data_IF_530251415169
#
_entry.id   IF_530251415169
#
_cell.length_a   1.000
_cell.length_b   1.000
_cell.length_c   1.000
_cell.angle_alpha   90.00
_cell.angle_beta   90.00
_cell.angle_gamma   90.00
#
_symmetry.space_group_name_H-M   'P 1'
#
loop_
_entity.id
_entity.type
_entity.pdbx_description
1 polymer ?
#
# COMPACT_ATOMS: atom_id res chain seq x y z
N UNK A 1 -8.03 63.54 0.59
CA UNK A 1 -7.49 62.03 0.02
C UNK A 1 -8.41 60.99 -0.36
N UNK A 2 -7.94 60.51 -2.22
CA UNK A 2 -8.92 59.46 -2.23
C UNK A 2 -8.62 58.13 -1.46
N UNK A 3 -9.65 57.01 -1.23
CA UNK A 3 -9.49 55.62 -0.56
C UNK A 3 -8.22 54.73 -1.28
N UNK A 4 -7.76 54.36 -0.59
CA UNK A 4 -6.81 53.69 -0.70
C UNK A 4 -7.34 52.15 -1.34
N UNK A 5 -6.48 52.17 -3.03
CA UNK A 5 -7.17 50.82 -3.31
C UNK A 5 -6.74 49.27 -2.11
N UNK A 6 -7.76 48.70 -2.16
CA UNK A 6 -7.55 47.42 -1.72
C UNK A 6 -6.24 46.78 -2.19
N UNK A 7 -5.55 45.51 -1.22
CA UNK A 7 -4.55 44.88 -1.38
C UNK A 7 -4.79 43.80 -3.02
N UNK A 8 -4.29 43.38 -3.73
CA UNK A 8 -4.74 42.58 -4.84
C UNK A 8 -5.16 41.30 -3.99
N UNK A 9 -5.88 40.84 -4.41
CA UNK A 9 -6.71 39.35 -4.02
C UNK A 9 -5.50 38.24 -4.37
N UNK A 10 -4.83 37.23 -3.92
CA UNK A 10 -3.23 36.73 -3.78
C UNK A 10 -4.29 35.46 -4.90
N UNK A 11 -3.52 35.46 -6.09
CA UNK A 11 -4.05 34.33 -7.13
C UNK A 11 -3.79 32.88 -6.47
N UNK A 12 -5.19 32.21 -6.50
CA UNK A 12 -5.74 31.12 -6.46
C UNK A 12 -4.21 30.36 -6.64
N UNK A 13 -3.19 29.46 -5.89
CA UNK A 13 -2.47 28.31 -6.10
C UNK A 13 -2.36 27.48 -6.68
N UNK A 14 -1.70 27.57 -7.65
CA UNK A 14 -1.34 26.92 -8.87
C UNK A 14 -1.85 25.30 -8.49
N UNK A 15 -1.97 24.56 -8.96
CA UNK A 15 -2.55 23.21 -8.84
C UNK A 15 -1.29 22.47 -8.80
N UNK A 16 -0.92 21.57 -8.07
CA UNK A 16 0.42 20.68 -7.74
C UNK A 16 0.26 19.84 -9.06
N UNK A 17 1.84 20.50 -9.55
CA UNK A 17 2.20 19.65 -10.85
C UNK A 17 2.27 17.93 -10.85
N UNK A 18 1.16 17.77 -11.79
CA UNK A 18 0.85 16.33 -11.74
C UNK A 18 2.13 15.64 -12.26
N UNK A 19 2.11 14.56 -11.74
CA UNK A 19 3.30 13.70 -12.02
C UNK A 19 4.02 13.20 -12.86
N UNK A 20 2.70 13.31 -13.91
CA UNK A 20 2.91 12.67 -15.41
C UNK A 20 2.53 14.23 -16.13
N UNK A 21 2.81 15.49 -15.71
CA UNK A 21 2.87 17.09 -16.55
C UNK A 21 1.69 17.37 -16.98
N UNK A 22 0.95 17.76 -18.30
CA UNK A 22 0.40 18.41 -18.75
C UNK A 22 -1.28 17.68 -19.13
N UNK A 23 -0.58 16.17 -19.42
CA UNK A 23 -1.38 15.40 -20.03
C UNK A 23 -3.02 15.29 -19.24
N UNK A 24 -4.41 14.76 -19.20
CA UNK A 24 -5.04 14.01 -18.26
C UNK A 24 -4.43 12.53 -17.68
N UNK A 25 -4.69 12.55 -16.74
CA UNK A 25 -4.77 11.27 -16.06
C UNK A 25 -5.14 10.26 -16.61
N UNK A 26 -6.01 10.13 -17.70
CA UNK A 26 -6.76 9.15 -18.68
C UNK A 26 -5.58 8.74 -20.17
N UNK A 27 -5.57 9.81 -20.73
CA UNK A 27 -4.23 10.18 -21.23
C UNK A 27 -2.85 9.62 -20.89
N UNK A 28 -2.07 9.82 -19.66
CA UNK A 28 -1.38 9.57 -19.60
C UNK A 28 -0.80 7.94 -19.12
N UNK A 29 -2.23 7.11 -18.74
CA UNK A 29 -2.87 6.01 -18.49
C UNK A 29 -2.66 5.39 -19.60
N UNK A 30 -3.07 5.64 -21.05
CA UNK A 30 -2.93 5.13 -22.37
C UNK A 30 -1.85 5.17 -23.11
N UNK A 31 -1.25 6.29 -22.59
CA UNK A 31 0.51 6.20 -22.83
C UNK A 31 0.85 5.44 -22.58
N UNK A 32 0.50 4.94 -21.74
CA UNK A 32 1.41 3.66 -21.01
C UNK A 32 1.12 1.91 -21.11
N UNK A 33 0.12 2.50 -22.28
CA UNK A 33 -0.64 0.88 -22.69
C UNK A 33 -1.54 0.18 -21.22
N UNK A 34 -1.78 1.55 -20.86
CA UNK A 34 -2.88 1.07 -19.49
C UNK A 34 -4.28 1.29 -19.68
N UNK A 35 -5.65 0.99 -19.99
CA UNK A 35 -6.72 1.16 -19.38
C UNK A 35 -6.72 1.37 -17.70
N UNK A 36 -7.18 2.51 -17.32
CA UNK A 36 -7.30 2.75 -16.19
C UNK A 36 -8.83 3.06 -15.83
N UNK A 37 -9.91 1.98 -14.74
CA UNK A 37 -11.10 2.56 -14.56
C UNK A 37 -11.47 2.86 -12.71
N UNK A 38 -11.95 3.69 -12.72
CA UNK A 38 -12.44 4.29 -11.62
C UNK A 38 -13.70 3.85 -11.12
N UNK A 39 -14.02 3.58 -9.47
CA UNK A 39 -15.34 3.06 -9.29
C UNK A 39 -15.04 3.44 -7.67
N UNK A 40 -16.65 3.47 -7.10
CA UNK A 40 -16.77 3.18 -5.82
C UNK A 40 -17.54 1.93 -5.45
N UNK A 41 -16.76 1.19 -4.36
CA UNK A 41 -17.51 -0.19 -3.40
C UNK A 41 -18.16 0.27 -2.34
N UNK A 42 -19.22 -0.21 -1.78
CA UNK A 42 -19.79 -0.68 -0.82
C UNK A 42 -19.18 -1.56 -0.24
N UNK A 43 -18.95 -1.36 1.23
CA UNK A 43 -18.82 -2.89 1.93
C UNK A 43 -19.41 -2.29 3.34
N UNK A 44 -19.87 -3.35 3.86
CA UNK A 44 -20.07 -3.21 5.39
C UNK A 44 -19.39 -2.39 6.32
N UNK A 45 -17.97 -1.81 5.94
CA UNK A 45 -17.37 -1.20 6.70
C UNK A 45 -17.26 0.32 6.39
N UNK A 46 -17.86 0.86 5.10
CA UNK A 46 -18.01 1.97 4.37
C UNK A 46 -17.32 1.80 2.84
N UNK A 47 -17.71 3.07 2.22
CA UNK A 47 -17.50 3.03 0.85
C UNK A 47 -16.24 2.54 0.75
N UNK A 48 -15.30 1.97 -0.18
CA UNK A 48 -13.92 2.02 -0.93
C UNK A 48 -14.12 2.67 -2.33
N UNK A 49 -13.13 3.47 -3.04
CA UNK A 49 -12.70 3.94 -3.93
C UNK A 49 -11.62 3.15 -4.48
N UNK A 50 -12.05 2.63 -5.56
CA UNK A 50 -11.39 0.95 -6.29
C UNK A 50 -10.97 1.50 -7.57
N UNK A 51 -10.05 1.07 -8.01
CA UNK A 51 -9.25 1.51 -9.33
C UNK A 51 -8.95 0.18 -10.05
N UNK A 52 -9.21 -0.22 -11.22
CA UNK A 52 -8.27 -1.10 -12.26
C UNK A 52 -7.47 -0.57 -13.16
N UNK A 53 -6.07 -1.39 -13.52
CA UNK A 53 -5.12 -1.18 -14.48
C UNK A 53 -4.96 -2.36 -15.53
N UNK A 54 -5.68 -2.41 -16.48
CA UNK A 54 -6.08 -3.22 -17.46
C UNK A 54 -4.48 -3.47 -18.59
N UNK A 55 -5.01 -3.92 -19.47
CA UNK A 55 -3.62 -4.23 -21.13
C UNK A 55 -5.13 -2.68 -21.69
N UNK A 56 -4.20 -1.53 -21.82
CA UNK A 56 -5.10 -1.04 -22.95
C UNK A 56 -5.78 -1.91 -24.60
N UNK A 57 -4.70 -3.09 -24.99
CA UNK A 57 -5.54 -3.68 -25.83
C UNK A 57 -6.33 -4.93 -25.16
N UNK A 58 -7.43 -4.94 -25.47
CA UNK A 58 -8.30 -5.98 -24.62
C UNK A 58 -8.00 -7.64 -25.14
N UNK A 59 -7.25 -7.58 -26.84
CA UNK A 59 -6.95 -8.87 -27.15
C UNK A 59 -6.15 -9.69 -26.29
N UNK A 60 -5.20 -8.87 -25.46
CA UNK A 60 -4.07 -8.83 -24.71
C UNK A 60 -4.40 -9.77 -23.68
N UNK A 61 -4.23 -11.43 -23.41
CA UNK A 61 -4.47 -11.91 -22.43
C UNK A 61 -4.31 -11.75 -20.84
N UNK A 62 -5.50 -11.43 -20.11
CA UNK A 62 -4.60 -11.33 -18.47
C UNK A 62 -4.53 -12.88 -17.90
N UNK A 63 -2.90 -12.80 -18.07
CA UNK A 63 -2.00 -14.08 -16.99
C UNK A 63 -2.40 -14.63 -15.79
N UNK A 64 -2.70 -13.56 -15.21
CA UNK A 64 -2.82 -13.09 -13.31
C UNK A 64 -3.46 -12.35 -12.89
N UNK A 65 -3.80 -12.01 -11.41
CA UNK A 65 -4.72 -11.02 -11.01
C UNK A 65 -3.84 -10.33 -9.67
N UNK A 66 -3.30 -8.97 -9.83
CA UNK A 66 -2.76 -8.60 -8.57
C UNK A 66 -3.23 -7.77 -8.06
N UNK A 67 -3.93 -8.01 -6.45
CA UNK A 67 -4.64 -7.53 -5.69
C UNK A 67 -3.83 -6.59 -4.64
N UNK A 68 -3.83 -4.77 -4.91
CA UNK A 68 -2.66 -4.26 -4.36
C UNK A 68 -3.62 -3.13 -3.41
N UNK A 69 -2.79 -3.02 -1.97
CA UNK A 69 -2.81 -2.21 -0.94
C UNK A 69 -1.88 -1.27 -0.58
N UNK A 70 -1.83 0.03 -0.70
CA UNK A 70 -0.93 1.16 -0.44
C UNK A 70 -0.87 1.07 1.39
N UNK A 71 0.56 2.11 1.21
CA UNK A 71 1.10 2.43 2.51
C UNK A 71 0.35 3.29 3.41
N UNK A 72 0.80 3.65 4.82
CA UNK A 72 -0.29 4.31 5.61
C UNK A 72 -0.23 6.13 4.91
N UNK A 73 -1.07 6.74 5.13
CA UNK A 73 -0.92 8.17 4.25
C UNK A 73 -0.84 8.66 3.43
N UNK A 74 -0.96 6.88 2.63
CA UNK A 74 -0.77 6.88 1.11
C UNK A 74 -2.53 6.95 0.73
N UNK A 75 -2.54 6.45 -1.11
CA UNK A 75 -3.71 6.37 -1.83
C UNK A 75 -3.42 5.60 -2.85
N UNK A 76 -4.15 4.78 -3.37
CA UNK A 76 -3.78 4.09 -4.83
C UNK A 76 -3.68 4.94 -6.16
N UNK A 77 -3.53 6.05 -6.25
CA UNK A 77 -3.17 7.02 -7.09
C UNK A 77 -2.18 7.52 -6.54
N UNK A 78 -1.61 8.81 -7.68
CA UNK A 78 -0.04 9.63 -7.40
C UNK A 78 1.11 8.49 -8.02
N UNK A 79 2.07 8.50 -7.32
CA UNK A 79 2.98 7.76 -7.17
C UNK A 79 3.26 6.36 -7.18
N UNK A 80 1.87 5.58 -6.51
CA UNK A 80 1.49 4.46 -6.34
C UNK A 80 0.92 3.35 -7.47
N UNK A 81 0.55 4.57 -8.72
CA UNK A 81 0.19 3.70 -9.65
C UNK A 81 1.39 3.15 -10.72
N UNK A 82 2.79 3.90 -10.19
CA UNK A 82 3.68 3.04 -11.14
C UNK A 82 3.89 1.40 -10.80
N UNK A 83 3.59 1.19 -9.30
CA UNK A 83 3.26 -0.40 -9.33
C UNK A 83 1.98 -0.52 -10.15
N UNK A 84 1.25 -0.21 -9.83
CA UNK A 84 -0.20 -0.53 -11.00
C UNK A 84 0.29 -0.51 -12.24
N UNK A 85 0.57 0.17 -12.73
CA UNK A 85 1.22 0.53 -14.38
C UNK A 85 1.74 -0.68 -14.62
N UNK A 86 3.11 -0.98 -13.49
CA UNK A 86 4.27 -1.85 -14.11
C UNK A 86 3.10 -3.22 -14.08
N UNK A 87 2.50 -3.62 -13.52
CA UNK A 87 1.50 -4.73 -12.96
C UNK A 87 0.08 -4.37 -14.34
N UNK A 88 -0.18 -3.37 -14.99
CA UNK A 88 -1.09 -3.19 -15.64
C UNK A 88 -1.81 -4.54 -15.98
N UNK A 89 -1.28 -5.63 -16.89
CA UNK A 89 -1.48 -6.87 -16.69
C UNK A 89 -2.53 -7.63 -16.14
N UNK A 90 -2.25 -7.14 -15.22
CA UNK A 90 -2.62 -8.28 -13.68
C UNK A 90 -3.45 -7.19 -12.15
N UNK A 91 -3.57 -5.70 -12.69
CA UNK A 91 -3.39 -4.97 -11.47
C UNK A 91 -5.04 -4.71 -11.11
N UNK A 92 -5.32 -4.88 -9.72
CA UNK A 92 -6.64 -3.82 -8.70
C UNK A 92 -6.08 -3.88 -7.82
N UNK A 93 -6.64 -2.21 -7.66
CA UNK A 93 -6.05 -1.37 -6.33
C UNK A 93 -7.30 -1.03 -5.56
N UNK A 94 -7.22 -0.91 -4.33
CA UNK A 94 -8.40 0.27 -3.37
C UNK A 94 -7.31 0.67 -2.82
N UNK A 95 -8.08 2.08 -2.30
CA UNK A 95 -7.85 3.03 -1.20
C UNK A 95 -8.68 2.28 0.11
N UNK A 96 -7.23 2.44 1.12
CA UNK A 96 -7.73 2.01 2.43
C UNK A 96 -8.89 2.64 3.23
N UNK A 97 -9.35 2.29 4.05
CA UNK A 97 -10.86 3.14 4.78
C UNK A 97 -10.09 4.40 5.51
N UNK A 98 -10.29 5.67 5.26
CA UNK A 98 -9.63 6.37 6.08
C UNK A 98 -8.41 7.53 5.17
N UNK A 99 -8.19 6.40 4.00
CA UNK A 99 -7.40 6.64 2.95
C UNK A 99 -8.09 7.50 1.85
N UNK A 100 -7.07 8.41 0.92
CA UNK A 100 -7.42 8.55 -0.63
C UNK A 100 -8.48 9.53 -0.21
N UNK A 101 -9.78 8.47 -1.59
CA UNK A 101 -10.91 9.08 -1.52
C UNK A 101 -12.02 8.11 -0.98
N UNK A 102 -11.14 7.26 -0.43
CA UNK A 102 -12.07 5.88 0.86
C UNK A 102 -13.04 7.19 1.68
N UNK A 103 -14.36 6.00 2.09
CA UNK A 103 -14.74 6.57 3.33
C UNK A 103 -13.71 6.45 4.74
N UNK A 104 -14.43 7.40 5.85
CA UNK A 104 -13.80 7.19 6.64
C UNK A 104 -12.95 8.55 7.74
N UNK A 105 -12.16 8.39 8.58
CA UNK A 105 -11.36 9.96 9.36
C UNK A 105 -10.33 9.60 8.78
N UNK A 106 -9.55 10.49 8.23
CA UNK A 106 -8.65 11.08 7.39
C UNK A 106 -7.09 10.24 8.39
N UNK A 107 -6.77 9.19 7.49
CA UNK A 107 -5.70 8.25 8.78
C UNK A 107 -6.18 7.16 10.33
N UNK A 108 -7.30 7.36 10.10
CA UNK A 108 -8.01 6.75 11.32
C UNK A 108 -8.15 5.26 11.20
N UNK A 109 -7.24 4.41 11.67
CA UNK A 109 -7.35 2.69 11.02
C UNK A 109 -8.91 2.35 12.28
N UNK A 110 -8.96 2.96 13.87
CA UNK A 110 -9.74 2.16 14.42
C UNK A 110 -9.43 0.45 14.61
N UNK A 111 -9.86 0.10 13.55
CA UNK A 111 -9.46 -1.83 13.63
C UNK A 111 -9.44 -2.01 12.27
N UNK A 112 -7.61 -2.12 12.55
CA UNK A 112 -7.61 -2.65 10.85
C UNK A 112 -8.03 -4.10 10.13
N UNK A 113 -8.19 -5.11 11.26
CA UNK A 113 -9.19 -5.91 10.86
C UNK A 113 -9.94 -5.58 9.95
N UNK A 114 -10.95 -4.54 10.33
CA UNK A 114 -11.79 -4.20 9.62
C UNK A 114 -11.93 -3.06 8.32
N UNK A 115 -11.18 -2.91 8.49
CA UNK A 115 -9.89 -1.77 7.09
C UNK A 115 -9.63 -3.19 5.89
N UNK A 116 -9.13 -4.25 6.99
CA UNK A 116 -8.71 -5.18 5.87
C UNK A 116 -9.71 -5.94 5.25
N UNK A 117 -10.72 -6.10 6.23
CA UNK A 117 -12.06 -6.83 5.96
C UNK A 117 -12.86 -6.16 4.32
N UNK A 118 -12.93 -4.79 4.66
CA UNK A 118 -13.81 -4.16 3.47
C UNK A 118 -12.69 -3.98 2.21
N UNK A 119 -11.67 -4.11 2.81
CA UNK A 119 -10.20 -4.11 1.00
C UNK A 119 -10.60 -5.84 0.84
N UNK A 120 -10.70 -6.57 1.84
CA UNK A 120 -10.97 -8.10 0.68
C UNK A 120 -12.31 -8.58 0.39
N UNK A 121 -13.53 -7.47 0.88
CA UNK A 121 -14.72 -7.77 0.27
C UNK A 121 -14.62 -7.32 -0.96
N UNK A 122 -14.11 -5.91 -1.54
CA UNK A 122 -13.82 -5.61 -2.80
C UNK A 122 -12.90 -6.95 -3.67
N UNK A 123 -11.75 -7.39 -3.33
CA UNK A 123 -11.12 -7.79 -4.46
C UNK A 123 -11.29 -9.61 -4.13
N UNK A 124 -12.03 -9.76 -3.32
CA UNK A 124 -13.04 -10.99 -3.44
C UNK A 124 -13.77 -10.85 -4.39
N UNK A 125 -14.60 -10.06 -4.47
CA UNK A 125 -16.03 -9.59 -5.44
C UNK A 125 -15.34 -9.66 -7.12
N UNK A 126 -14.04 -9.34 -7.66
CA UNK A 126 -13.53 -9.15 -8.30
C UNK A 126 -13.25 -10.84 -8.36
N UNK A 127 -12.04 -11.41 -7.51
CA UNK A 127 -11.57 -12.98 -7.98
C UNK A 127 -12.51 -13.66 -8.07
N UNK A 128 -13.79 -13.73 -7.60
CA UNK A 128 -14.61 -14.84 -7.38
C UNK A 128 -15.17 -14.48 -8.86
N UNK A 129 -15.21 -13.21 -9.92
CA UNK A 129 -16.13 -13.03 -11.04
C UNK A 129 -15.59 -14.48 -11.73
N UNK A 130 -16.68 -14.48 -13.44
CA UNK A 130 -16.60 -14.97 -14.25
C UNK A 130 -14.77 -15.14 -15.22
N UNK A 131 -14.81 -14.05 -15.26
CA UNK A 131 -13.54 -13.38 -15.82
C UNK A 131 -11.89 -13.60 -15.20
N UNK A 132 -12.45 -13.92 -13.41
CA UNK A 132 -11.12 -14.15 -13.04
C UNK A 132 -10.82 -14.95 -12.23
N UNK A 133 -11.98 -16.25 -12.05
CA UNK A 133 -12.06 -17.09 -11.07
C UNK A 133 -10.83 -18.12 -11.25
N UNK A 134 -10.47 -18.32 -12.70
CA UNK A 134 -9.68 -19.71 -12.90
C UNK A 134 -7.98 -18.81 -13.22
N UNK A 135 -8.03 -17.58 -13.31
CA UNK A 135 -6.74 -17.34 -13.20
C UNK A 135 -5.53 -17.09 -11.18
N UNK A 136 -4.33 -17.20 -11.56
CA UNK A 136 -3.48 -17.05 -10.78
C UNK A 136 -4.16 -15.90 -10.22
N UNK A 137 -3.63 -15.67 -8.50
CA UNK A 137 -4.38 -14.48 -7.79
C UNK A 137 -3.49 -14.22 -6.57
N UNK A 138 -2.65 -12.95 -6.91
CA UNK A 138 -1.99 -12.51 -5.76
C UNK A 138 -2.32 -11.37 -4.78
N UNK A 139 -1.69 -11.20 -3.76
CA UNK A 139 -2.23 -9.76 -2.86
C UNK A 139 -1.04 -9.54 -2.46
N UNK A 140 -1.09 -7.94 -3.06
CA UNK A 140 0.18 -7.50 -2.73
C UNK A 140 -0.08 -5.98 -1.92
N UNK A 141 0.78 -5.67 -0.69
CA UNK A 141 1.01 -4.64 0.08
C UNK A 141 2.34 -3.82 0.25
N UNK A 142 2.33 -2.48 0.24
CA UNK A 142 3.47 -2.06 0.89
C UNK A 142 3.16 -1.39 2.28
N UNK A 143 3.95 -1.68 3.06
CA UNK A 143 4.30 -0.77 3.89
C UNK A 143 2.65 -1.31 5.21
N UNK A 144 2.26 -0.76 5.70
CA UNK A 144 0.90 -0.77 6.29
C UNK A 144 -0.04 -1.62 5.65
N UNK A 145 -0.11 -1.32 4.16
CA UNK A 145 -0.79 -1.90 3.21
C UNK A 145 -0.84 -3.58 3.51
N UNK A 146 0.98 -3.32 3.78
CA UNK A 146 1.90 -5.16 3.63
C UNK A 146 1.00 -5.61 5.23
N UNK A 147 0.77 -5.25 5.99
CA UNK A 147 0.36 -5.47 7.09
C UNK A 147 -1.26 -6.09 7.26
N UNK A 148 -2.01 -5.26 6.50
CA UNK A 148 -3.51 -5.13 5.88
C UNK A 148 -3.78 -6.09 5.03
N UNK A 149 -2.34 -6.51 3.92
CA UNK A 149 -2.36 -7.98 3.17
C UNK A 149 -2.37 -8.88 3.82
N UNK A 150 -1.31 -9.05 4.66
CA UNK A 150 -1.29 -10.95 5.64
C UNK A 150 -2.85 -10.54 6.92
N UNK A 151 -3.16 -9.68 7.06
CA UNK A 151 -4.44 -9.81 7.67
C UNK A 151 -5.80 -10.43 6.94
N UNK A 152 -5.56 -9.74 5.34
CA UNK A 152 -6.19 -10.01 4.27
C UNK A 152 -6.23 -11.61 4.32
N UNK A 153 -4.99 -11.77 4.29
CA UNK A 153 -5.10 -13.72 3.75
C UNK A 153 -5.77 -14.05 5.23
N UNK A 154 -5.34 -13.99 6.16
CA UNK A 154 -5.66 -14.82 7.56
C UNK A 154 -7.06 -14.75 7.45
N UNK A 155 -8.11 -13.71 7.26
CA UNK A 155 -9.38 -13.81 6.71
C UNK A 155 -10.28 -14.49 5.86
N UNK A 156 -9.23 -14.82 4.76
CA UNK A 156 -9.61 -15.74 3.52
C UNK A 156 -9.81 -17.06 3.33
N UNK A 157 -10.96 -17.75 2.42
CA UNK A 157 -10.50 -19.10 2.36
C UNK A 157 -9.06 -19.71 2.07
N UNK A 158 -8.56 -20.54 2.51
CA UNK A 158 -7.40 -21.65 1.85
C UNK A 158 -7.57 -21.12 0.33
N UNK A 159 -6.48 -21.38 -0.41
CA UNK A 159 -6.36 -22.03 -1.88
C UNK A 159 -7.29 -20.00 -2.88
N UNK A 160 -7.68 -19.16 -1.96
CA UNK A 160 -8.47 -18.16 -2.53
C UNK A 160 -7.12 -17.49 -3.56
N UNK A 161 -5.95 -17.31 -2.67
CA UNK A 161 -4.72 -16.57 -3.33
C UNK A 161 -3.32 -18.03 -3.88
N UNK A 162 -2.78 -17.30 -4.65
CA UNK A 162 -1.83 -17.92 -5.42
C UNK A 162 -0.30 -17.58 -4.80
N UNK A 163 -0.78 -16.68 -4.87
CA UNK A 163 0.71 -16.35 -3.53
C UNK A 163 0.81 -14.66 -2.75
N UNK A 164 1.49 -14.40 -1.88
CA UNK A 164 1.56 -12.94 -1.09
C UNK A 164 2.70 -12.33 -1.73
N UNK A 165 2.81 -10.89 -2.15
CA UNK A 165 3.69 -9.71 -2.53
C UNK A 165 3.77 -8.96 -1.26
N UNK A 166 5.06 -8.59 -0.50
CA UNK A 166 5.30 -7.90 0.73
C UNK A 166 6.29 -7.10 0.09
N UNK A 167 6.12 -5.21 -0.19
CA UNK A 167 6.83 -4.53 0.06
C UNK A 167 7.10 -3.62 1.19
N UNK A 168 8.45 -3.78 1.94
CA UNK A 168 9.24 -3.00 2.87
C UNK A 168 8.06 -3.07 4.11
N UNK A 169 7.23 -4.38 4.15
CA UNK A 169 5.77 -4.27 5.41
C UNK A 169 6.42 -4.07 6.04
N UNK A 170 5.44 -3.41 7.50
CA UNK A 170 5.30 -2.94 8.25
C UNK A 170 4.86 -3.76 9.21
N UNK A 171 5.54 -4.94 9.76
CA UNK A 171 5.71 -5.96 10.60
C UNK A 171 6.64 -5.64 11.73
N UNK A 172 7.62 -4.72 11.69
CA UNK A 172 8.52 -4.19 12.82
C UNK A 172 8.30 -2.74 13.11
N UNK A 173 7.94 -2.17 14.04
CA UNK A 173 8.43 -0.75 14.34
C UNK A 173 9.32 -0.40 14.84
N UNK A 174 10.55 0.38 13.87
CA UNK A 174 11.56 0.28 14.73
C UNK A 174 12.07 1.22 15.99
N UNK A 175 12.39 1.01 16.79
CA UNK A 175 12.69 1.10 18.11
C UNK A 175 12.73 2.52 18.13
N UNK A 176 13.54 3.80 17.87
CA UNK A 176 13.49 4.99 17.69
C UNK A 176 11.59 5.41 17.64
N UNK A 177 10.90 4.32 16.64
CA UNK A 177 9.54 5.26 16.33
C UNK A 177 8.68 4.26 17.46
N UNK A 178 8.88 3.80 17.88
CA UNK A 178 8.15 2.74 18.98
C UNK A 178 7.35 3.17 19.88
N UNK A 179 6.25 3.15 20.20
CA UNK A 179 6.13 4.01 21.87
C UNK A 179 6.06 3.64 22.79
N UNK A 180 6.68 4.20 23.69
CA UNK A 180 6.75 3.06 24.82
C UNK A 180 5.56 2.63 25.98
N UNK A 181 5.46 1.53 26.18
CA UNK A 181 4.73 0.96 26.80
C UNK A 181 3.74 1.69 27.90
N UNK A 182 4.86 2.83 28.83
CA UNK A 182 3.77 3.76 29.76
C UNK A 182 2.89 4.84 28.56
N UNK A 183 3.58 5.36 27.22
CA UNK A 183 2.71 5.92 26.74
C UNK A 183 2.39 5.43 25.98
N UNK A 184 1.70 4.40 25.88
CA UNK A 184 0.48 3.77 25.50
C UNK A 184 -0.52 3.63 26.10
N UNK A 185 0.12 3.09 28.09
CA UNK A 185 -1.07 3.50 28.84
C UNK A 185 -1.35 4.50 29.12
N UNK A 186 -0.81 5.76 29.19
CA UNK A 186 -1.14 6.63 29.51
C UNK A 186 -1.81 7.45 28.33
N UNK A 187 -1.99 7.18 27.19
CA UNK A 187 -2.42 7.14 25.87
C UNK A 187 -4.00 6.81 26.09
N UNK A 188 -3.90 5.36 26.49
CA UNK A 188 -4.96 4.78 26.93
C UNK A 188 -5.88 4.78 28.24
N UNK A 189 -5.56 5.74 28.87
CA UNK A 189 -6.08 5.70 29.97
C UNK A 189 -6.51 7.41 29.69
N UNK A 190 -5.71 8.45 29.32
CA UNK A 190 -6.32 9.44 28.93
C UNK A 190 -6.47 9.88 27.84
N UNK A 191 -7.05 8.94 27.05
CA UNK A 191 -7.34 9.17 25.46
C UNK A 191 -7.94 8.37 25.47
N UNK A 192 -8.44 7.05 25.59
CA UNK A 192 -10.29 6.16 25.11
C UNK A 192 -11.19 6.58 24.67
N UNK A 193 -10.94 8.03 24.98
CA UNK A 193 -11.93 9.05 24.44
C UNK A 193 -11.84 9.72 23.49
N UNK A 194 -9.98 9.92 22.73
CA UNK A 194 -9.65 10.47 21.91
C UNK A 194 -8.99 9.71 20.59
N UNK A 195 -9.02 8.52 20.52
CA UNK A 195 -8.61 7.89 19.69
C UNK A 195 -8.07 8.60 18.36
N UNK A 196 -9.53 9.01 17.94
CA UNK A 196 -9.08 10.13 16.77
C UNK A 196 -8.20 10.86 16.74
N UNK A 197 -7.94 11.49 18.15
CA UNK A 197 -6.59 12.73 18.01
C UNK A 197 -5.65 12.51 17.33
N UNK A 198 -5.13 13.79 16.66
CA UNK A 198 -3.95 13.92 15.97
C UNK A 198 -2.75 14.84 16.75
N UNK A 199 -2.55 13.55 18.11
CA UNK A 199 -1.52 14.00 18.83
C UNK A 199 0.03 13.56 19.05
N UNK A 200 0.18 12.18 18.33
CA UNK A 200 1.59 11.81 18.29
C UNK A 200 2.65 12.65 17.90
N UNK A 201 3.89 12.99 18.16
CA UNK A 201 4.87 13.33 17.87
C UNK A 201 5.21 12.92 15.86
N UNK A 202 5.33 13.86 14.66
CA UNK A 202 5.32 13.61 13.77
C UNK A 202 7.26 13.60 13.57
N UNK A 203 7.50 12.57 13.62
CA UNK A 203 9.06 12.12 13.43
C UNK A 203 9.88 12.61 12.07
N UNK A 204 8.99 13.79 11.03
CA UNK A 204 9.65 13.58 9.63
C UNK A 204 9.48 12.81 8.82
N UNK A 205 8.53 11.88 9.11
CA UNK A 205 8.81 10.41 8.10
C UNK A 205 8.71 10.06 6.70
N UNK A 206 8.16 11.30 6.05
CA UNK A 206 8.76 11.64 4.70
C UNK A 206 9.95 11.43 4.00
N UNK A 207 10.49 11.93 4.97
CA UNK A 207 12.11 12.22 4.50
C UNK A 207 12.96 10.72 4.52
N UNK A 208 12.52 9.92 6.03
CA UNK A 208 13.28 8.78 5.70
C UNK A 208 12.68 7.61 5.17
N UNK A 209 11.63 8.18 4.10
CA UNK A 209 10.76 6.88 3.32
C UNK A 209 11.29 6.96 1.63
N UNK A 210 11.83 8.46 1.27
CA UNK A 210 11.57 8.59 0.37
C UNK A 210 13.37 9.21 -0.18
N UNK A 211 13.98 8.24 -1.32
CA UNK A 211 15.63 8.94 -0.79
C UNK A 211 16.10 9.56 -2.55
N UNK A 212 15.09 10.07 -3.38
CA UNK A 212 14.97 10.33 -4.65
C UNK A 212 14.07 11.74 -4.11
N UNK A 213 15.38 12.98 -3.80
CA UNK A 213 14.36 14.68 -3.45
C UNK A 213 13.91 15.00 -4.70
N UNK A 214 14.02 14.83 -5.67
CA UNK A 214 12.76 15.00 -6.90
C UNK A 214 11.45 14.70 -6.79
N UNK A 215 11.21 13.02 -6.63
CA UNK A 215 10.38 12.08 -6.23
C UNK A 215 9.99 12.38 -4.53
N UNK A 216 10.32 13.28 -3.76
CA UNK A 216 9.94 13.34 -2.46
C UNK A 216 9.45 14.91 -2.86
N UNK A 217 9.55 15.52 -3.53
CA UNK A 217 8.69 16.83 -4.08
C UNK A 217 7.44 17.02 -4.24
N UNK A 218 7.69 15.22 -5.47
CA UNK A 218 6.23 15.06 -6.44
C UNK A 218 5.58 14.28 -5.06
N UNK A 219 5.70 13.53 -4.09
CA UNK A 219 5.13 13.01 -3.31
C UNK A 219 4.28 13.67 -2.37
N UNK A 220 5.20 14.71 -1.92
CA UNK A 220 5.21 15.83 -0.80
C UNK A 220 3.70 16.82 -1.23
N UNK A 221 3.39 16.93 -2.71
CA UNK A 221 2.64 17.97 -3.37
C UNK A 221 1.50 17.12 -3.23
N UNK A 222 1.40 15.51 -3.27
CA UNK A 222 -0.14 15.06 -3.40
C UNK A 222 -1.02 15.55 -2.70
N UNK A 223 -2.14 15.82 -3.37
CA UNK A 223 -3.35 17.22 -2.25
C UNK A 223 -3.95 15.68 -0.87
N UNK A 224 -3.98 14.87 -1.69
CA UNK A 224 -4.42 13.67 -0.87
C UNK A 224 -3.30 12.81 0.37
N UNK A 225 -2.56 13.07 0.49
CA UNK A 225 -1.55 12.62 1.37
C UNK A 225 -2.19 13.38 2.77
N UNK A 226 -1.77 12.85 3.67
CA UNK A 226 -1.73 12.72 4.92
C UNK A 226 -0.71 13.63 5.45
N UNK A 227 -1.31 14.94 6.09
CA UNK A 227 0.17 15.90 6.43
C UNK A 227 -0.06 15.82 8.05
N UNK A 228 -1.22 15.62 9.14
CA UNK A 228 -1.39 16.39 9.66
C UNK A 228 -0.26 14.82 10.87
N UNK A 229 -0.73 14.90 12.25
CA UNK A 229 -0.11 14.33 12.95
C UNK A 229 -0.54 12.77 13.12
N UNK A 230 0.14 11.70 12.90
CA UNK A 230 -0.29 10.25 13.24
C UNK A 230 -1.33 10.46 14.46
N UNK A 231 -2.30 9.98 14.79
CA UNK A 231 -3.33 9.66 15.27
C UNK A 231 -3.38 8.59 16.67
N UNK A 232 -3.25 8.82 17.67
CA UNK A 232 -2.76 7.95 18.77
C UNK A 232 -3.88 6.43 18.55
N UNK A 233 -5.21 6.38 18.47
CA UNK A 233 -5.72 5.10 18.14
C UNK A 233 -5.30 4.41 16.90
N UNK A 234 -5.16 5.15 15.56
CA UNK A 234 -4.08 4.14 14.74
C UNK A 234 -2.60 3.69 14.92
N UNK A 235 -2.24 4.52 15.89
CA UNK A 235 -0.24 3.97 16.21
C UNK A 235 -0.52 2.63 17.25
N UNK A 236 -1.73 2.33 18.32
CA UNK A 236 -1.78 1.72 19.17
C UNK A 236 -2.31 0.85 17.79
N UNK A 237 -3.27 0.98 17.46
CA UNK A 237 -3.79 -0.25 16.50
C UNK A 237 -2.67 -0.78 15.78
N UNK A 238 -1.77 -0.41 15.02
CA UNK A 238 -0.64 -0.90 14.09
C UNK A 238 0.34 -1.57 14.82
N UNK A 239 0.67 -0.72 16.39
CA UNK A 239 1.52 -1.74 17.42
C UNK A 239 0.97 -3.12 17.82
N UNK A 240 -0.48 -3.32 18.20
CA UNK A 240 -1.08 -3.88 18.14
C UNK A 240 -1.24 -5.43 17.00
N UNK A 241 -1.50 -4.57 15.69
CA UNK A 241 -1.26 -5.65 14.74
C UNK A 241 -0.09 -6.47 14.18
N UNK A 242 1.14 -5.35 14.72
CA UNK A 242 2.13 -5.59 14.54
C UNK A 242 3.03 -7.05 15.31
N UNK A 243 2.44 -7.24 16.44
CA UNK A 243 2.78 -8.07 17.64
C UNK A 243 1.73 -9.23 16.79
N UNK A 244 0.04 -8.99 16.22
CA UNK A 244 -0.13 -9.93 15.79
C UNK A 244 0.27 -10.77 14.87
N UNK A 245 0.66 -9.98 14.09
CA UNK A 245 1.44 -10.75 13.15
C UNK A 245 2.78 -11.16 12.87
N UNK A 246 3.36 -11.31 14.46
CA UNK A 246 4.79 -11.64 14.49
C UNK A 246 4.46 -13.11 15.66
N UNK A 247 3.34 -13.14 15.95
CA UNK A 247 2.95 -14.32 16.67
C UNK A 247 2.06 -15.48 16.19
N UNK A 248 1.76 -15.19 14.28
CA UNK A 248 1.40 -15.58 13.81
C UNK A 248 1.76 -15.84 12.23
N UNK A 249 2.90 -15.59 12.00
CA UNK A 249 3.65 -15.81 10.69
C UNK A 249 3.96 -16.91 10.39
N UNK A 250 4.02 -18.04 11.49
CA UNK A 250 3.22 -19.51 10.50
C UNK A 250 2.55 -20.20 10.29
N UNK A 251 1.01 -19.47 10.39
CA UNK A 251 0.20 -19.06 9.46
C UNK A 251 0.20 -19.65 8.00
N UNK A 252 1.33 -18.58 7.63
CA UNK A 252 1.29 -18.47 6.24
C UNK A 252 2.05 -19.46 5.47
N UNK A 253 1.22 -20.26 4.65
CA UNK A 253 1.56 -21.78 3.97
C UNK A 253 1.78 -21.44 2.74
N UNK A 254 1.36 -20.18 2.41
CA UNK A 254 1.05 -20.11 0.52
C UNK A 254 2.56 -18.91 -0.08
N UNK A 255 2.66 -19.83 -1.15
CA UNK A 255 3.69 -19.00 -1.56
C UNK A 255 4.02 -17.35 -1.53
N UNK A 256 5.42 -16.93 -0.75
CA UNK A 256 5.17 -15.35 -0.93
C UNK A 256 6.53 -14.81 -1.02
N UNK A 257 6.60 -13.70 -1.84
CA UNK A 257 7.63 -12.81 -1.62
C UNK A 257 7.81 -11.73 -0.61
N UNK A 258 9.05 -11.41 0.13
CA UNK A 258 8.83 -10.26 0.71
C UNK A 258 10.34 -9.46 0.24
N UNK A 259 10.06 -8.13 0.05
CA UNK A 259 11.52 -7.14 -0.57
C UNK A 259 11.02 -5.71 0.57
N UNK A 260 12.99 -5.72 1.03
CA UNK A 260 12.71 -4.77 2.05
C UNK A 260 14.26 -4.02 1.86
N UNK A 261 14.37 -2.98 2.26
CA UNK A 261 15.48 -1.57 1.81
C UNK A 261 16.33 -1.72 3.39
N UNK A 262 17.66 -2.03 3.07
CA UNK A 262 18.55 -1.93 4.42
C UNK A 262 18.56 -0.68 4.80
N UNK A 263 18.08 0.47 4.02
CA UNK A 263 18.16 1.74 5.02
C UNK A 263 16.89 2.39 4.93
N UNK A 264 15.67 1.34 5.17
CA UNK A 264 14.54 1.57 5.96
C UNK A 264 14.39 2.17 7.20
N UNK A 265 14.10 3.22 6.97
CA UNK A 265 13.65 4.25 8.68
C UNK A 265 12.17 4.33 8.98
N UNK A 266 11.35 3.39 8.74
CA UNK A 266 10.16 3.45 8.85
C UNK A 266 9.54 1.85 9.18
N UNK A 267 10.11 1.06 7.98
CA UNK A 267 9.78 -0.29 8.82
C UNK A 267 10.85 -0.81 9.02
N UNK A 268 11.01 -2.10 9.80
CA UNK A 268 12.31 -2.45 10.06
C UNK A 268 12.94 -4.06 9.31
N UNK A 269 13.57 -4.27 8.82
CA UNK A 269 13.86 -5.43 7.22
C UNK A 269 13.47 -6.63 8.59
N UNK A 270 14.02 -6.23 9.95
CA UNK A 270 13.73 -7.95 10.97
C UNK A 270 12.44 -8.54 10.49
N UNK A 271 11.28 -7.34 10.27
CA UNK A 271 10.13 -7.58 9.87
C UNK A 271 9.77 -9.06 8.86
N UNK A 272 10.74 -8.58 7.62
CA UNK A 272 9.99 -9.36 6.36
C UNK A 272 11.48 -10.63 6.98
N UNK A 273 12.50 -10.57 7.56
CA UNK A 273 13.11 -11.44 7.99
C UNK A 273 12.54 -12.89 8.85
N UNK A 274 12.02 -11.95 9.84
CA UNK A 274 10.92 -13.02 10.91
C UNK A 274 10.10 -13.69 9.91
N UNK A 275 9.45 -13.11 9.07
CA UNK A 275 8.37 -13.94 8.49
C UNK A 275 8.76 -14.77 7.35
N UNK A 276 9.73 -14.77 6.73
CA UNK A 276 10.73 -15.89 6.31
C UNK A 276 11.17 -16.16 7.03
N UNK A 277 11.44 -16.28 7.95
CA UNK A 277 12.28 -17.56 9.01
C UNK A 277 10.80 -18.28 9.86
N UNK A 278 9.77 -18.29 10.20
CA UNK A 278 8.90 -18.51 10.74
C UNK A 278 7.79 -19.02 10.06
N UNK A 279 7.41 -18.65 8.59
CA UNK A 279 6.55 -18.91 7.91
C UNK A 279 6.55 -20.80 7.20
N UNK A 280 5.54 -20.97 7.04
CA UNK A 280 5.58 -22.59 7.08
C UNK A 280 5.39 -23.10 5.36
N UNK A 281 5.40 -21.80 4.59
CA UNK A 281 5.57 -21.76 3.29
C UNK A 281 6.67 -22.27 2.73
N UNK A 282 6.49 -23.75 2.10
CA UNK A 282 7.52 -24.14 1.00
C UNK A 282 8.21 -23.10 0.13
N UNK A 283 7.42 -22.55 -0.33
CA UNK A 283 8.00 -21.40 -1.81
C UNK A 283 8.22 -19.71 -1.01
N UNK A 284 8.90 -20.22 -0.61
CA UNK A 284 9.12 -18.43 -0.13
C UNK A 284 10.76 -17.93 -0.29
N UNK A 285 10.26 -16.63 -0.61
CA UNK A 285 11.53 -15.39 -0.85
C UNK A 285 11.62 -14.31 -0.76
N UNK A 286 13.04 -13.87 0.17
CA UNK A 286 13.31 -12.91 0.94
C UNK A 286 14.31 -12.21 -0.31
N UNK A 287 14.50 -10.91 -0.48
CA UNK A 287 14.87 -9.95 -0.89
C UNK A 287 15.03 -8.94 -0.25
N UNK A 288 16.58 -8.69 0.05
CA UNK A 288 17.20 -7.67 0.74
C UNK A 288 18.08 -6.77 -0.04
N UNK A 289 17.77 -5.75 -0.04
CA UNK A 289 18.08 -4.16 -1.25
C UNK A 289 18.97 -3.45 -0.52
N UNK A 290 20.57 -3.56 -0.55
CA UNK A 290 21.46 -2.42 0.42
C UNK A 290 21.16 -1.20 -0.34
N UNK A 291 21.33 -0.55 1.22
CA UNK A 291 21.08 1.03 1.26
C UNK A 291 20.01 1.66 0.54
N UNK A 292 18.77 0.46 0.25
CA UNK A 292 17.11 1.36 -0.42
C UNK A 292 16.68 1.67 0.85
N UNK A 293 15.80 3.20 0.51
CA UNK A 293 14.74 3.23 1.97
C UNK A 293 13.80 2.72 1.75
N UNK A 294 12.72 2.88 2.30
CA UNK A 294 10.98 2.35 2.74
C UNK A 294 10.15 2.39 1.42
N UNK A 295 10.45 3.36 0.67
CA UNK A 295 9.70 3.27 -0.65
C UNK A 295 9.92 2.77 -2.07
N UNK A 296 10.34 1.77 -2.30
CA UNK A 296 11.41 1.00 -2.94
C UNK A 296 10.89 1.15 -4.28
N UNK A 297 9.88 1.85 -4.75
CA UNK A 297 9.81 1.80 -6.11
C UNK A 297 9.19 3.39 -6.24
N UNK A 298 8.14 3.55 -5.22
CA UNK A 298 8.16 5.29 -5.74
C UNK A 298 9.53 6.17 -5.44
N UNK A 299 10.28 5.25 -4.05
CA UNK A 299 10.73 6.60 -3.50
C UNK A 299 12.23 6.56 -3.92
N UNK A 300 12.81 5.69 -4.93
CA UNK A 300 13.91 5.48 -4.96
C UNK A 300 14.28 6.20 -6.55
N UNK A 301 15.29 6.01 -6.64
CA UNK A 301 15.77 6.34 -7.99
C UNK A 301 15.04 5.59 -9.02
N UNK A 302 15.05 5.81 -10.30
CA UNK A 302 14.27 4.78 -11.28
C UNK A 302 15.22 3.38 -11.38
N UNK A 303 16.69 3.35 -11.84
CA UNK A 303 17.03 2.37 -11.48
C UNK A 303 16.94 1.34 -10.42
N UNK A 304 16.95 1.80 -9.09
CA UNK A 304 16.65 0.81 -8.05
C UNK A 304 15.19 0.39 -8.12
N UNK A 305 14.63 1.32 -8.60
CA UNK A 305 12.86 0.98 -8.50
C UNK A 305 12.66 -0.27 -9.80
N UNK A 306 13.37 -0.10 -10.92
CA UNK A 306 13.42 -1.05 -12.21
C UNK A 306 13.68 -2.20 -11.75
N UNK A 307 14.96 -2.12 -10.85
CA UNK A 307 15.36 -3.37 -10.61
C UNK A 307 14.15 -4.24 -9.36
N UNK A 308 13.76 -3.87 -8.53
CA UNK A 308 12.53 -4.06 -7.41
C UNK A 308 11.34 -4.27 -8.43
N UNK A 309 11.37 -3.93 -9.04
CA UNK A 309 9.59 -4.57 -10.10
C UNK A 309 10.07 -5.25 -11.12
N UNK A 310 11.53 -5.74 -11.32
CA UNK A 310 11.66 -6.39 -12.48
C UNK A 310 12.21 -8.33 -11.60
N UNK A 311 12.63 -7.91 -10.25
CA UNK A 311 12.39 -8.72 -9.36
C UNK A 311 10.93 -9.63 -9.21
N UNK A 312 10.34 -8.52 -8.64
CA UNK A 312 8.60 -8.82 -8.33
C UNK A 312 7.99 -9.40 -9.82
N UNK A 313 8.21 -8.94 -10.77
CA UNK A 313 7.64 -9.83 -12.06
C UNK A 313 8.02 -11.01 -12.21
N UNK A 314 9.47 -10.58 -11.87
CA UNK A 314 9.88 -12.56 -12.49
C UNK A 314 9.42 -13.21 -11.30
N UNK A 315 9.21 -13.53 -10.22
CA UNK A 315 8.55 -13.73 -9.45
C UNK A 315 7.32 -14.27 -9.64
N UNK A 316 6.24 -13.52 -9.88
CA UNK A 316 5.20 -13.38 -10.47
C UNK A 316 5.06 -14.53 -11.36
N UNK A 317 5.61 -14.19 -12.94
CA UNK A 317 5.51 -14.83 -13.85
C UNK A 317 6.13 -16.40 -13.20
N UNK A 318 7.27 -16.44 -12.17
CA UNK A 318 7.55 -17.76 -12.26
C UNK A 318 6.10 -18.71 -11.48
N UNK A 319 5.68 -18.36 -10.69
CA UNK A 319 4.26 -18.90 -10.46
C UNK A 319 3.36 -18.93 -11.23
N UNK A 320 3.16 -17.96 -12.16
CA UNK A 320 2.09 -18.30 -13.31
C UNK A 320 2.15 -19.44 -14.15
N UNK A 321 3.39 -19.72 -14.36
CA UNK A 321 4.04 -20.88 -15.01
C UNK A 321 3.69 -21.92 -14.26
N UNK A 322 4.27 -22.46 -13.05
CA UNK A 322 3.69 -23.29 -12.33
C UNK A 322 2.14 -23.51 -12.16
N UNK A 323 1.32 -22.65 -12.14
CA UNK A 323 0.03 -22.91 -11.72
C UNK A 323 -0.44 -23.13 -13.37
N UNK A 324 -0.31 -22.72 -14.48
CA UNK A 324 -0.80 -23.24 -15.86
C UNK A 324 -0.84 -24.97 -16.01
N UNK A 325 0.66 -25.11 -15.26
CA UNK A 325 1.08 -26.55 -15.35
C UNK A 325 0.52 -27.57 -14.78
N UNK A 326 0.02 -27.20 -13.80
CA UNK A 326 -0.74 -27.89 -12.59
C UNK A 326 -2.27 -27.65 -13.24
N UNK A 327 -2.86 -27.13 -13.88
CA UNK A 327 -4.16 -27.13 -14.42
C UNK A 327 -4.09 -27.77 -15.99
N UNK A 328 -2.93 -28.24 -16.33
CA UNK A 328 -3.12 -29.00 -16.94
C UNK A 328 -2.60 -30.54 -17.28
#
# INVERSE_FOLDING_TARGET
>A
MPPEKPPPVPSPPTPPPNFWGDASEDEYYASQGVRNTKSHFETPHGKLFTQSFLPLDPIQPIKATVYMTHGYGSDSGWMFQKICISYANWGYAADLLGHGRSDGIRCYLGDLNKVAAAALCFFKSVRVSDEYNDLPAFLFGESMGGLATLLMYFQSEKDLWTGLIFSAPLFVIPEPMKPSKVHLLMYGLLFGLSDTWAAMPDNKMVGKAIRDPEKLKIIASNPRRYTGKPRVGTMREISRQCEYAQNNFDKVTIPFLTVHGTSDGLACPSGSEMLYEKARSEDKTLKIYEGLYHSLIQGEPDENANLVLADMRSWIDERVDKYEKKSC
#
